data_IF_936516434298
#
_entry.id   IF_936516434298
#
_cell.length_a   1.000
_cell.length_b   1.000
_cell.length_c   1.000
_cell.angle_alpha   90.00
_cell.angle_beta   90.00
_cell.angle_gamma   90.00
#
_symmetry.space_group_name_H-M   'P 1'
#
loop_
_entity.id
_entity.type
_entity.pdbx_description
1 polymer ?
#
# COMPACT_ATOMS: atom_id res chain seq x y z
N UNK A 1 -20.73 8.85 -25.76
CA UNK A 1 -19.82 9.75 -24.83
C UNK A 1 -21.52 10.24 -23.57
N UNK A 2 -22.24 10.83 -24.28
CA UNK A 2 -23.36 11.56 -23.13
C UNK A 2 -23.26 10.48 -22.26
N UNK A 3 -24.00 9.13 -22.65
CA UNK A 3 -24.46 8.23 -21.34
C UNK A 3 -23.16 7.88 -20.14
N UNK A 4 -22.17 8.09 -20.77
CA UNK A 4 -20.33 7.60 -19.77
C UNK A 4 -20.23 9.06 -18.84
N UNK A 5 -20.53 10.24 -19.36
CA UNK A 5 -20.52 11.23 -19.16
C UNK A 5 -21.60 11.02 -18.00
N UNK A 6 -22.71 11.06 -17.90
CA UNK A 6 -23.89 11.12 -16.87
C UNK A 6 -23.46 9.69 -16.11
N UNK A 7 -23.16 8.82 -16.30
CA UNK A 7 -22.82 7.63 -15.42
C UNK A 7 -21.82 8.14 -14.64
N UNK A 8 -21.13 8.88 -14.90
CA UNK A 8 -20.07 9.09 -14.29
C UNK A 8 -20.45 10.28 -13.33
N UNK A 9 -20.72 11.56 -13.73
CA UNK A 9 -21.64 12.67 -12.97
C UNK A 9 -21.96 11.59 -12.07
N UNK A 10 -23.21 11.33 -12.18
CA UNK A 10 -24.20 10.29 -11.34
C UNK A 10 -23.47 10.04 -10.49
N UNK A 11 -22.43 9.15 -10.57
CA UNK A 11 -21.63 8.69 -9.41
C UNK A 11 -20.85 9.68 -8.73
N UNK A 12 -20.01 10.34 -9.30
CA UNK A 12 -19.42 11.75 -8.37
C UNK A 12 -20.34 12.57 -7.94
N UNK A 13 -21.45 13.04 -8.34
CA UNK A 13 -22.19 14.25 -7.76
C UNK A 13 -23.22 14.31 -7.59
N UNK A 14 -23.95 12.73 -7.56
CA UNK A 14 -25.28 12.44 -7.24
C UNK A 14 -26.07 12.57 -8.25
N UNK A 15 -26.71 12.95 -9.12
CA UNK A 15 -27.89 13.54 -10.53
C UNK A 15 -26.92 13.16 -12.01
N UNK A 16 -28.04 13.57 -12.31
CA UNK A 16 -28.01 14.29 -13.79
C UNK A 16 -28.94 15.08 -14.31
N UNK A 17 -28.92 16.06 -15.17
CA UNK A 17 -30.09 16.71 -15.60
C UNK A 17 -30.36 15.90 -17.40
N UNK A 18 -31.83 15.44 -17.21
CA UNK A 18 -32.17 15.26 -18.73
C UNK A 18 -32.32 15.71 -19.12
N UNK A 19 -32.20 16.13 -20.79
CA UNK A 19 -31.96 16.98 -21.88
C UNK A 19 -31.34 17.77 -21.90
N UNK A 20 -30.80 18.03 -21.15
CA UNK A 20 -29.50 19.42 -20.86
C UNK A 20 -28.62 19.19 -21.61
N UNK A 21 -27.84 20.11 -22.64
CA UNK A 21 -27.01 19.93 -23.17
C UNK A 21 -25.67 19.32 -22.49
N UNK A 22 -24.78 18.74 -23.34
CA UNK A 22 -23.36 18.81 -22.68
C UNK A 22 -22.67 19.25 -23.46
N UNK A 23 -21.90 20.04 -23.22
CA UNK A 23 -20.48 20.37 -23.56
C UNK A 23 -18.81 19.94 -23.49
N UNK A 24 -18.62 19.49 -24.26
CA UNK A 24 -16.78 18.62 -24.70
C UNK A 24 -15.60 20.11 -24.13
N UNK A 25 -15.47 20.59 -23.18
CA UNK A 25 -14.91 22.12 -23.21
C UNK A 25 -13.32 21.58 -23.27
N UNK A 26 -12.83 20.08 -22.90
CA UNK A 26 -11.14 19.50 -22.85
C UNK A 26 -11.02 18.53 -23.55
N UNK A 27 -10.43 18.77 -24.02
CA UNK A 27 -9.99 17.14 -24.85
C UNK A 27 -8.69 16.44 -24.33
N UNK A 28 -8.39 15.49 -23.35
CA UNK A 28 -6.79 15.21 -22.90
C UNK A 28 -6.99 13.57 -23.94
N UNK A 29 -5.57 13.66 -24.29
CA UNK A 29 -4.82 12.46 -24.75
C UNK A 29 -4.18 11.95 -24.16
N UNK A 30 -3.63 10.80 -23.92
CA UNK A 30 -2.37 9.90 -23.24
C UNK A 30 -2.22 8.79 -23.97
N UNK A 31 -0.92 8.64 -23.96
CA UNK A 31 -0.52 7.57 -24.54
C UNK A 31 0.51 6.95 -23.60
N UNK A 32 0.41 5.27 -23.73
CA UNK A 32 1.21 4.48 -22.69
C UNK A 32 1.91 3.52 -23.50
N UNK A 33 2.76 3.25 -23.85
CA UNK A 33 3.85 2.68 -23.89
C UNK A 33 4.65 1.72 -22.88
N UNK A 34 4.31 0.48 -23.20
CA UNK A 34 5.14 -0.72 -21.92
C UNK A 34 6.54 -0.43 -22.21
N UNK A 35 7.12 0.02 -20.52
CA UNK A 35 8.19 -0.09 -20.19
C UNK A 35 8.66 -1.33 -19.50
N UNK A 36 9.92 -1.88 -19.58
CA UNK A 36 10.43 -2.28 -18.49
C UNK A 36 9.45 -2.30 -17.31
N UNK A 37 8.56 -3.13 -16.93
CA UNK A 37 8.37 -3.04 -15.25
C UNK A 37 9.08 -3.88 -14.04
N UNK A 38 9.67 -2.91 -13.22
CA UNK A 38 10.73 -3.63 -11.84
C UNK A 38 9.53 -4.88 -11.68
N UNK A 39 10.57 -5.81 -11.01
CA UNK A 39 10.50 -7.19 -11.16
C UNK A 39 9.86 -7.04 -9.67
N UNK A 40 8.68 -7.43 -8.89
CA UNK A 40 8.45 -7.49 -7.27
C UNK A 40 9.23 -8.49 -6.90
N UNK A 41 9.76 -8.52 -5.62
CA UNK A 41 9.97 -9.97 -4.86
C UNK A 41 9.34 -10.96 -4.79
N UNK A 42 9.82 -12.66 -4.87
CA UNK A 42 8.84 -13.14 -4.40
C UNK A 42 8.85 -13.58 -2.83
N UNK A 43 7.78 -13.58 -2.11
CA UNK A 43 8.17 -13.60 -1.01
C UNK A 43 7.72 -14.87 -0.08
N UNK A 44 8.02 -15.69 0.67
CA UNK A 44 8.03 -16.88 1.31
C UNK A 44 7.76 -16.99 2.47
N UNK A 45 6.45 -17.25 3.05
CA UNK A 45 6.02 -17.29 4.24
C UNK A 45 6.68 -18.07 5.26
N UNK A 46 7.06 -17.75 6.53
CA UNK A 46 7.70 -18.40 7.61
C UNK A 46 7.77 -17.92 8.80
N UNK A 47 8.61 -18.44 9.64
CA UNK A 47 8.69 -17.93 11.29
C UNK A 47 10.14 -17.77 11.26
N UNK A 48 9.82 -16.17 11.27
CA UNK A 48 11.56 -15.48 11.60
C UNK A 48 11.80 -15.92 13.02
N UNK A 49 13.13 -15.80 13.13
CA UNK A 49 13.61 -15.95 14.56
C UNK A 49 14.50 -14.83 14.71
N UNK A 50 14.50 -14.14 15.78
CA UNK A 50 15.42 -13.07 16.83
C UNK A 50 16.89 -13.09 15.93
N UNK A 51 17.38 -12.39 15.54
CA UNK A 51 18.94 -12.45 15.12
C UNK A 51 19.26 -11.89 16.18
N UNK A 52 19.27 -10.84 17.58
CA UNK A 52 19.81 -10.80 18.81
C UNK A 52 18.79 -10.63 20.03
N UNK A 53 19.38 -10.18 20.68
CA UNK A 53 17.94 -9.31 22.12
C UNK A 53 18.91 -8.18 22.30
N UNK A 54 18.40 -7.12 22.36
CA UNK A 54 18.68 -5.86 23.09
C UNK A 54 18.25 -5.39 24.02
N UNK A 55 18.26 -4.43 25.27
CA UNK A 55 17.88 -3.45 26.27
C UNK A 55 17.41 -2.84 25.46
N UNK A 56 15.93 -2.15 25.75
CA UNK A 56 14.99 -1.41 25.15
C UNK A 56 14.52 -0.75 26.08
N UNK A 57 14.24 0.21 26.53
CA UNK A 57 13.57 1.31 27.09
C UNK A 57 11.78 1.13 26.52
N UNK A 58 11.10 0.91 27.15
CA UNK A 58 9.68 0.84 26.57
C UNK A 58 8.73 0.48 28.25
N UNK A 59 7.67 1.25 28.00
CA UNK A 59 6.53 0.97 28.88
C UNK A 59 7.05 1.43 30.16
N UNK A 60 7.96 2.49 30.46
CA UNK A 60 8.38 2.32 31.76
C UNK A 60 9.69 1.89 32.91
N UNK A 61 10.29 0.87 31.41
CA UNK A 61 11.06 -0.25 32.66
C UNK A 61 12.18 -0.51 31.15
N UNK A 62 13.20 -1.00 31.50
CA UNK A 62 13.98 -1.23 30.70
C UNK A 62 13.66 -2.94 30.58
N UNK A 63 13.73 -3.04 29.20
CA UNK A 63 13.17 -4.46 28.50
C UNK A 63 13.91 -5.27 27.72
N UNK A 64 14.50 -6.72 27.74
CA UNK A 64 15.29 -7.04 27.21
C UNK A 64 14.16 -7.50 26.08
N UNK A 65 14.35 -6.87 24.60
CA UNK A 65 13.16 -6.88 23.16
C UNK A 65 14.02 -7.50 22.21
N UNK A 66 13.63 -8.96 21.67
CA UNK A 66 14.23 -9.71 20.20
C UNK A 66 14.68 -8.56 19.14
N UNK A 67 15.82 -8.39 18.54
CA UNK A 67 16.14 -7.94 17.45
C UNK A 67 16.00 -8.68 16.18
N UNK A 68 14.84 -8.37 15.21
CA UNK A 68 15.02 -8.80 13.67
C UNK A 68 15.75 -8.04 12.69
N UNK A 69 16.31 -9.22 11.94
CA UNK A 69 17.00 -8.71 10.66
C UNK A 69 15.96 -8.19 9.81
N UNK A 70 15.64 -7.46 8.96
CA UNK A 70 14.63 -6.80 7.65
C UNK A 70 14.74 -7.53 6.89
N UNK A 71 16.13 -7.70 6.17
CA UNK A 71 16.19 -8.61 4.90
C UNK A 71 16.41 -9.68 4.87
N UNK A 72 15.89 -10.56 6.04
CA UNK A 72 15.73 -12.14 6.36
C UNK A 72 14.19 -12.31 6.87
N UNK A 73 13.91 -11.74 6.66
CA UNK A 73 12.31 -11.64 7.19
C UNK A 73 11.28 -12.33 6.67
N UNK A 74 10.82 -13.46 6.76
CA UNK A 74 9.77 -14.32 6.49
C UNK A 74 8.19 -13.21 6.43
N UNK A 75 7.28 -13.55 5.33
CA UNK A 75 5.84 -12.81 5.28
C UNK A 75 5.38 -13.84 6.73
N UNK A 76 4.38 -12.86 6.89
CA UNK A 76 3.38 -14.04 8.01
C UNK A 76 4.53 -14.01 9.36
N UNK A 77 5.24 -13.53 9.82
CA UNK A 77 5.97 -13.56 11.23
C UNK A 77 5.68 -12.93 11.91
N UNK A 78 5.23 -13.54 12.79
CA UNK A 78 4.43 -12.72 14.05
C UNK A 78 5.20 -12.18 15.02
N UNK A 79 4.98 -10.94 15.35
CA UNK A 79 6.29 -9.78 16.15
C UNK A 79 5.57 -9.70 17.48
N UNK A 80 5.81 -10.56 18.44
CA UNK A 80 5.43 -10.26 19.53
C UNK A 80 6.27 -8.98 20.22
N UNK A 81 5.51 -7.83 20.76
CA UNK A 81 6.15 -6.08 20.94
C UNK A 81 6.44 -7.03 22.35
N UNK A 82 7.37 -5.68 23.25
CA UNK A 82 7.88 -4.54 22.58
C UNK A 82 8.86 -5.47 21.77
N UNK A 83 9.73 -5.27 20.10
CA UNK A 83 10.60 -5.71 19.25
C UNK A 83 11.45 -4.74 18.28
N UNK A 84 12.14 -5.05 17.87
CA UNK A 84 13.30 -4.21 17.31
C UNK A 84 13.23 -4.90 15.70
N UNK A 85 12.96 -4.34 14.69
CA UNK A 85 13.35 -4.63 13.49
C UNK A 85 14.12 -3.83 13.05
N UNK A 86 15.00 -4.37 12.42
CA UNK A 86 16.65 -3.31 12.23
C UNK A 86 16.96 -3.83 10.64
N UNK A 87 17.59 -2.81 9.96
CA UNK A 87 18.23 -3.40 8.64
C UNK A 87 19.83 -4.34 8.92
#
# INVERSE_FOLDING_TARGET
MRAAFETLHLREFGYVRPHHPVEAATLRVSVELRGAKPELPSVEPGTGKPARRAMLWSGGALVEAPVYRRESFPIDTEVPGPALVLD
#
